data_IF_512525652816
#
_entry.id   IF_512525652816
#
_cell.length_a   1.000
_cell.length_b   1.000
_cell.length_c   1.000
_cell.angle_alpha   90.00
_cell.angle_beta   90.00
_cell.angle_gamma   90.00
#
_symmetry.space_group_name_H-M   'P 1'
#
loop_
_entity.id
_entity.type
_entity.pdbx_description
1 polymer ?
#
# COMPACT_ATOMS: atom_id res chain seq x y z
N UNK A 1 31.57 4.38 0.24
CA UNK A 1 31.07 3.58 0.84
C UNK A 1 29.88 3.48 2.12
N UNK A 2 29.26 4.73 2.57
CA UNK A 2 28.49 5.12 3.42
C UNK A 2 26.63 4.41 2.52
N UNK A 3 26.38 4.36 1.25
CA UNK A 3 25.70 3.93 0.82
C UNK A 3 25.63 2.55 0.26
N UNK A 4 26.33 1.69 0.38
CA UNK A 4 26.31 0.19 0.57
C UNK A 4 26.04 -0.22 1.93
N UNK A 5 26.81 0.45 3.45
CA UNK A 5 26.45 0.42 4.41
C UNK A 5 25.06 0.25 5.19
N UNK A 6 24.47 1.44 4.10
CA UNK A 6 22.75 1.86 4.42
C UNK A 6 21.85 0.77 3.79
N UNK A 7 22.51 0.37 2.99
CA UNK A 7 21.28 -0.81 1.95
C UNK A 7 21.67 -2.14 2.90
N UNK A 8 23.02 -2.34 3.18
CA UNK A 8 23.21 -3.64 3.96
C UNK A 8 22.16 -3.85 5.25
N UNK A 9 22.83 -2.36 5.98
CA UNK A 9 21.33 -2.09 7.35
C UNK A 9 19.90 -2.44 7.16
N UNK A 10 19.89 -2.00 5.75
CA UNK A 10 18.35 -1.97 5.27
C UNK A 10 17.72 -3.39 5.27
N UNK A 11 18.72 -4.03 4.55
CA UNK A 11 18.37 -5.35 4.08
C UNK A 11 18.19 -6.33 5.71
N UNK A 12 19.35 -5.74 6.50
CA UNK A 12 18.83 -6.49 7.90
C UNK A 12 17.90 -6.08 8.59
N UNK A 13 17.73 -4.94 8.57
CA UNK A 13 16.12 -4.15 9.18
C UNK A 13 14.83 -5.52 8.65
N UNK A 14 15.01 -5.25 7.29
CA UNK A 14 13.73 -6.19 6.67
C UNK A 14 13.74 -7.72 7.15
N UNK A 15 14.76 -8.25 6.75
CA UNK A 15 15.39 -9.78 7.57
C UNK A 15 14.89 -10.27 9.24
N UNK A 16 15.24 -9.15 10.20
CA UNK A 16 14.86 -9.40 11.41
C UNK A 16 13.01 -9.31 11.38
N UNK A 17 12.79 -8.16 10.90
CA UNK A 17 11.17 -7.63 10.73
C UNK A 17 10.31 -9.73 10.01
N UNK A 18 10.97 -10.02 9.32
CA UNK A 18 10.99 -11.32 8.59
C UNK A 18 10.72 -12.49 9.70
N UNK A 19 12.09 -12.42 10.65
CA UNK A 19 11.84 -13.23 11.70
C UNK A 19 10.86 -13.32 12.47
N UNK A 20 10.65 -12.04 12.98
CA UNK A 20 9.51 -12.10 13.95
C UNK A 20 8.32 -12.06 13.14
N UNK A 21 8.04 -11.90 11.95
CA UNK A 21 6.96 -12.50 11.88
C UNK A 21 6.82 -13.99 11.71
N UNK A 22 7.51 -14.98 11.37
CA UNK A 22 7.59 -16.16 11.74
C UNK A 22 7.51 -16.80 13.47
N UNK A 23 7.79 -16.24 14.12
CA UNK A 23 7.57 -15.98 15.19
C UNK A 23 6.04 -15.78 15.91
N UNK A 24 5.38 -14.84 14.94
CA UNK A 24 4.11 -14.26 15.22
C UNK A 24 3.31 -15.31 14.76
N UNK A 25 3.66 -15.45 13.67
CA UNK A 25 2.45 -16.75 12.87
C UNK A 25 2.89 -18.45 13.51
N UNK A 26 4.20 -18.36 14.57
CA UNK A 26 4.16 -19.49 15.70
C UNK A 26 3.05 -19.66 17.06
N UNK A 27 2.53 -18.31 16.99
CA UNK A 27 1.40 -18.18 17.85
C UNK A 27 1.73 -16.77 19.90
N UNK A 28 3.17 -16.62 19.89
CA UNK A 28 3.67 -15.82 20.47
C UNK A 28 3.48 -14.55 19.97
N UNK A 29 2.24 -14.20 20.49
CA UNK A 29 1.77 -12.29 19.88
C UNK A 29 2.72 -12.09 20.74
N UNK A 30 2.52 -11.78 22.03
CA UNK A 30 2.93 -10.73 23.34
C UNK A 30 4.78 -10.95 23.43
N UNK A 31 5.72 -11.86 22.67
CA UNK A 31 6.67 -11.77 22.45
C UNK A 31 7.27 -11.06 20.47
N UNK A 32 6.21 -11.44 19.92
CA UNK A 32 6.22 -10.99 18.70
C UNK A 32 6.11 -9.19 18.90
N UNK A 33 5.17 -8.86 19.54
CA UNK A 33 4.73 -7.10 20.26
C UNK A 33 6.59 -6.68 20.73
N UNK A 34 6.46 -7.40 21.54
CA UNK A 34 7.99 -7.08 22.30
C UNK A 34 8.83 -6.92 21.19
N UNK A 35 9.31 -7.42 20.27
CA UNK A 35 10.60 -7.57 19.70
C UNK A 35 10.12 -6.18 18.13
N UNK A 36 9.14 -6.61 17.91
CA UNK A 36 8.62 -5.66 17.50
C UNK A 36 9.05 -4.12 17.72
N UNK A 37 8.46 -3.91 18.91
CA UNK A 37 8.97 -2.37 19.27
C UNK A 37 10.02 -2.15 19.74
N UNK A 38 11.23 -3.08 20.16
CA UNK A 38 12.63 -3.14 19.84
C UNK A 38 13.04 -2.07 18.57
N UNK A 39 12.49 -3.21 17.42
CA UNK A 39 12.70 -2.39 16.08
C UNK A 39 12.40 -1.19 15.93
N UNK A 40 11.56 -0.50 16.44
CA UNK A 40 10.37 1.01 15.89
C UNK A 40 11.46 1.59 16.72
N UNK A 41 11.71 1.19 17.90
CA UNK A 41 12.32 2.32 18.46
C UNK A 41 13.96 2.38 18.10
N UNK A 42 14.47 1.45 17.55
CA UNK A 42 15.68 1.15 16.82
C UNK A 42 15.97 2.27 15.32
N UNK A 43 14.78 2.19 14.70
CA UNK A 43 14.19 2.64 13.31
C UNK A 43 13.94 3.86 13.72
N UNK A 44 12.77 4.20 14.79
CA UNK A 44 12.34 5.33 14.95
C UNK A 44 11.45 5.62 13.34
N UNK A 45 10.68 7.06 13.83
CA UNK A 45 9.52 8.09 12.87
C UNK A 45 10.79 8.21 11.48
N UNK A 46 12.00 8.58 11.85
CA UNK A 46 12.76 8.85 10.66
C UNK A 46 13.06 8.29 9.49
N UNK A 47 12.76 6.44 10.03
CA UNK A 47 13.41 5.03 9.65
C UNK A 47 13.16 5.33 7.93
N UNK A 48 13.49 4.27 6.73
CA UNK A 48 13.16 3.75 5.47
C UNK A 48 12.00 3.82 5.67
N UNK A 49 11.27 4.87 5.10
CA UNK A 49 9.91 4.51 4.32
C UNK A 49 8.89 2.98 4.64
N UNK A 50 9.94 1.98 3.65
CA UNK A 50 9.32 0.58 3.17
C UNK A 50 9.60 0.20 5.20
N UNK A 51 10.56 0.27 5.85
CA UNK A 51 10.57 -0.04 6.86
C UNK A 51 9.80 0.06 7.76
N UNK A 52 9.16 1.49 7.94
CA UNK A 52 8.13 1.83 8.76
C UNK A 52 6.80 1.12 8.18
N UNK A 53 6.40 1.24 7.14
CA UNK A 53 5.41 0.62 6.63
C UNK A 53 5.01 -1.19 7.05
N UNK A 54 6.19 -1.64 6.35
CA UNK A 54 6.39 -3.12 6.91
C UNK A 54 6.09 -3.41 8.38
N UNK A 55 6.96 -2.86 9.00
CA UNK A 55 7.17 -3.42 10.48
C UNK A 55 5.62 -2.30 11.66
N UNK A 56 5.35 -1.04 11.00
CA UNK A 56 3.74 -0.96 11.82
C UNK A 56 2.96 -1.74 11.40
N UNK A 57 3.08 -2.12 10.27
CA UNK A 57 1.75 -3.12 9.64
C UNK A 57 1.78 -4.43 10.79
N UNK A 58 2.97 -5.18 10.76
CA UNK A 58 3.04 -6.02 11.55
C UNK A 58 2.85 -5.54 13.25
N UNK A 59 3.33 -4.49 13.43
CA UNK A 59 2.65 -4.22 14.88
C UNK A 59 1.30 -4.18 15.28
N UNK A 60 0.30 -3.23 14.00
CA UNK A 60 -0.89 -3.60 14.45
C UNK A 60 -1.80 -4.60 14.37
N UNK A 61 -1.45 -5.82 13.90
CA UNK A 61 -1.75 -7.48 13.80
C UNK A 61 -1.39 -7.81 15.42
N UNK A 62 -0.64 -7.45 15.99
CA UNK A 62 -0.12 -7.82 17.52
C UNK A 62 -1.24 -7.14 18.63
N UNK A 63 -1.72 -6.32 18.39
CA UNK A 63 -2.39 -5.44 19.28
C UNK A 63 -3.66 -6.09 19.58
N UNK A 64 -3.91 -5.74 20.76
CA UNK A 64 -5.39 -6.75 21.29
C UNK A 64 -6.38 -5.79 21.52
N UNK A 65 -5.89 -4.04 21.63
CA UNK A 65 -7.19 -3.67 21.62
C UNK A 65 -7.50 -2.85 20.02
N UNK A 66 -8.50 -2.79 19.53
CA UNK A 66 -8.80 -1.93 18.02
C UNK A 66 -8.32 -0.21 17.98
N UNK A 67 -8.07 0.33 18.86
CA UNK A 67 -7.71 2.09 18.61
C UNK A 67 -6.21 1.38 18.62
N UNK A 68 -5.59 0.63 18.96
CA UNK A 68 -3.93 0.62 19.16
C UNK A 68 -3.61 0.33 17.42
N UNK A 69 -4.44 -0.65 17.34
CA UNK A 69 -4.34 -1.94 16.00
C UNK A 69 -4.81 -0.61 14.92
N UNK A 70 -5.44 0.45 14.92
CA UNK A 70 -5.78 1.09 14.27
C UNK A 70 -4.69 2.68 14.05
N UNK A 71 -4.10 2.85 15.37
CA UNK A 71 -3.28 3.33 15.52
C UNK A 71 -1.72 3.25 14.78
N UNK A 72 -1.38 2.24 14.41
CA UNK A 72 -0.55 1.45 13.82
C UNK A 72 -0.83 1.20 12.46
N UNK A 73 -1.63 1.01 12.05
CA UNK A 73 -1.65 0.71 10.35
C UNK A 73 -2.25 2.00 9.73
N UNK A 74 -2.57 3.30 10.22
CA UNK A 74 -2.45 4.36 10.02
C UNK A 74 -1.20 4.84 10.09
N UNK A 75 -0.12 4.89 10.84
CA UNK A 75 1.32 4.73 10.59
C UNK A 75 1.77 4.07 9.58
N UNK A 76 1.35 2.66 9.52
CA UNK A 76 2.14 1.92 7.95
C UNK A 76 1.44 2.59 6.90
N UNK A 77 0.03 3.22 6.49
CA UNK A 77 -0.35 3.89 5.34
C UNK A 77 0.47 5.29 5.05
N UNK A 78 0.85 6.11 6.32
CA UNK A 78 1.59 6.97 6.05
C UNK A 78 2.72 6.83 5.57
N UNK A 79 3.45 5.85 6.11
CA UNK A 79 4.65 5.79 5.31
C UNK A 79 4.25 5.12 3.85
N UNK A 80 3.63 4.22 3.62
CA UNK A 80 3.45 4.07 2.06
C UNK A 80 3.11 5.43 1.27
N UNK A 81 2.26 6.10 1.72
CA UNK A 81 2.17 7.36 1.20
C UNK A 81 3.48 8.39 0.94
N UNK A 82 4.20 8.17 1.65
CA UNK A 82 5.67 8.55 1.61
C UNK A 82 6.54 8.30 0.32
N UNK A 83 6.27 6.89 0.11
CA UNK A 83 7.23 5.90 -1.62
C UNK A 83 6.23 6.60 -2.76
N UNK A 84 5.45 6.43 -2.61
CA UNK A 84 4.28 6.68 -3.98
C UNK A 84 3.96 7.38 -4.21
N UNK A 85 4.74 9.17 -3.33
CA UNK A 85 4.95 10.41 -3.87
C UNK A 85 3.84 11.23 -4.47
N UNK A 86 2.83 10.97 -2.83
CA UNK A 86 1.10 11.43 -3.37
C UNK A 86 0.46 11.63 -4.12
N UNK A 87 0.33 10.87 -4.83
CA UNK A 87 -0.49 10.81 -6.26
C UNK A 87 -0.77 12.16 -7.11
N UNK A 88 1.11 13.05 -7.27
CA UNK A 88 0.59 13.94 -7.96
C UNK A 88 0.81 13.45 -9.32
N UNK A 89 0.24 13.81 -10.03
CA UNK A 89 0.69 13.54 -11.42
C UNK A 89 1.36 14.18 -11.82
N UNK A 90 2.58 13.16 -12.98
CA UNK A 90 3.71 14.16 -13.01
C UNK A 90 2.93 15.09 -14.05
N UNK A 91 3.46 16.27 -13.91
CA UNK A 91 3.35 17.36 -15.31
C UNK A 91 3.22 16.78 -16.28
N UNK A 92 2.85 16.83 -17.46
CA UNK A 92 3.26 16.62 -18.95
C UNK A 92 4.30 17.15 -19.07
N UNK A 93 5.64 15.91 -19.46
CA UNK A 93 6.15 16.48 -20.41
C UNK A 93 6.56 17.56 -21.40
N UNK A 94 7.29 18.73 -21.66
CA UNK A 94 6.48 18.93 -22.41
C UNK A 94 7.09 18.74 -24.21
N UNK A 95 6.62 18.99 -24.68
CA UNK A 95 7.16 17.98 -26.25
C UNK A 95 8.45 18.56 -26.58
N UNK A 96 9.29 17.33 -26.80
CA UNK A 96 10.60 17.79 -27.52
C UNK A 96 10.36 18.68 -28.77
N UNK A 97 11.35 19.80 -28.69
CA UNK A 97 11.24 20.65 -30.10
C UNK A 97 11.73 19.96 -30.74
N UNK A 98 11.28 20.34 -32.28
CA UNK A 98 11.49 18.91 -33.72
C UNK A 98 13.45 19.83 -34.07
N UNK A 99 13.44 18.58 -34.02
CA UNK A 99 15.26 18.63 -34.10
C UNK A 99 15.60 19.48 -35.46
N UNK A 100 16.87 20.13 -35.26
CA UNK A 100 17.37 20.51 -36.14
C UNK A 100 18.33 20.08 -36.88
N UNK A 101 17.77 19.48 -37.93
CA UNK A 101 18.71 18.49 -38.57
C UNK A 101 20.48 18.99 -39.10
N UNK A 102 21.15 18.68 -39.04
CA UNK A 102 22.44 18.61 -39.66
C UNK A 102 22.79 17.22 -39.96
N UNK A 103 23.20 17.43 -41.21
CA UNK A 103 23.26 15.63 -41.91
C UNK A 103 24.81 15.48 -42.03
N UNK A 104 25.24 13.81 -42.14
CA UNK A 104 26.30 13.50 -42.28
C UNK A 104 26.17 11.71 -42.60
N UNK A 105 25.96 11.53 -43.73
CA UNK A 105 26.23 9.81 -43.86
C UNK A 105 27.27 8.51 -43.83
N UNK A 106 26.07 7.73 -43.91
CA UNK A 106 27.02 6.18 -43.96
C UNK A 106 26.79 5.60 -42.79
N UNK A 107 26.52 3.91 -44.33
CA UNK A 107 25.69 3.11 -43.56
C UNK A 107 26.68 1.94 -43.13
N UNK A 108 25.96 0.90 -42.36
CA UNK A 108 25.16 -0.46 -42.02
C UNK A 108 26.18 -1.28 -40.22
N UNK A 109 25.42 -2.17 -40.24
CA UNK A 109 25.69 -2.89 -38.84
C UNK A 109 24.36 -3.08 -37.87
N UNK A 110 23.76 -4.48 -38.84
CA UNK A 110 22.77 -4.86 -37.88
C UNK A 110 23.51 -5.47 -36.11
N UNK A 111 22.47 -5.67 -35.29
CA UNK A 111 22.51 -5.84 -33.80
C UNK A 111 21.03 -5.29 -33.12
N UNK A 112 19.98 -6.40 -33.12
CA UNK A 112 19.49 -6.35 -32.45
C UNK A 112 20.45 -6.64 -30.67
N UNK A 113 20.13 -6.03 -30.18
CA UNK A 113 21.22 -5.95 -28.80
C UNK A 113 20.00 -5.62 -27.92
N UNK A 114 19.56 -6.82 -27.08
CA UNK A 114 18.40 -6.84 -26.27
C UNK A 114 17.86 -5.64 -25.50
N UNK A 115 16.68 -5.68 -24.84
CA UNK A 115 16.56 -4.93 -23.64
C UNK A 115 17.03 -5.20 -22.19
N UNK A 116 17.82 -4.52 -22.59
CA UNK A 116 18.62 -4.31 -21.11
C UNK A 116 18.04 -3.40 -20.45
N UNK A 117 17.13 -3.53 -20.32
CA UNK A 117 16.23 -3.05 -18.87
C UNK A 117 17.36 -1.89 -17.97
N UNK A 118 17.55 -0.77 -18.49
CA UNK A 118 17.95 0.20 -17.65
C UNK A 118 17.98 -0.35 -16.31
N UNK A 119 18.63 -0.28 -15.17
CA UNK A 119 19.00 -0.26 -13.91
C UNK A 119 17.80 0.32 -13.42
N UNK A 120 16.75 -0.26 -12.62
CA UNK A 120 15.55 0.60 -12.19
C UNK A 120 15.84 1.38 -11.27
N UNK A 121 15.94 3.04 -11.03
CA UNK A 121 16.12 3.89 -10.84
C UNK A 121 16.26 3.41 -9.06
N UNK A 122 16.73 3.93 -8.29
CA UNK A 122 17.10 3.24 -6.64
C UNK A 122 15.54 3.61 -6.19
N UNK A 123 15.05 2.66 -5.37
CA UNK A 123 13.53 2.73 -4.92
C UNK A 123 12.19 2.21 -5.65
N UNK A 124 12.47 1.92 -7.11
CA UNK A 124 11.30 1.72 -7.86
C UNK A 124 10.78 0.37 -7.44
N UNK A 125 11.46 -0.94 -6.82
CA UNK A 125 10.72 -2.04 -6.18
C UNK A 125 10.66 -1.81 -5.05
N UNK A 126 11.05 -1.40 -4.16
CA UNK A 126 10.25 -0.64 -2.93
C UNK A 126 9.00 -0.05 -3.09
N UNK A 127 8.89 1.18 -3.90
CA UNK A 127 7.55 1.56 -4.52
C UNK A 127 6.61 0.84 -5.41
N UNK A 128 6.90 -0.45 -5.82
CA UNK A 128 6.47 -1.72 -5.97
C UNK A 128 5.98 -2.44 -5.50
N UNK A 129 6.61 -2.74 -4.58
CA UNK A 129 5.97 -3.44 -3.37
C UNK A 129 5.14 -3.01 -2.08
N UNK A 130 5.45 -1.58 -1.81
CA UNK A 130 4.34 -0.95 -0.99
C UNK A 130 3.01 -0.47 -2.07
N UNK A 131 3.49 -0.23 -3.44
CA UNK A 131 1.85 -0.11 -4.12
C UNK A 131 1.08 -1.77 -3.66
N UNK A 132 1.67 -3.01 -3.59
CA UNK A 132 0.74 -4.20 -3.88
C UNK A 132 0.42 -4.18 -2.38
N UNK A 133 0.75 -3.14 -0.88
CA UNK A 133 0.19 -3.72 -0.08
C UNK A 133 -1.10 -2.34 0.13
N UNK A 134 -1.07 -1.58 -0.58
CA UNK A 134 -2.16 -0.52 -0.55
C UNK A 134 -3.48 -0.90 -0.23
N UNK A 135 -4.10 -2.35 -1.32
CA UNK A 135 -5.51 -2.53 -0.92
C UNK A 135 -5.74 -3.53 0.44
N UNK A 136 -4.76 -4.01 0.97
CA UNK A 136 -4.22 -4.74 2.63
C UNK A 136 -4.55 -3.97 3.60
N UNK A 137 -3.48 -2.89 3.04
CA UNK A 137 -3.32 -1.57 4.38
C UNK A 137 -4.90 -0.89 4.47
N UNK A 138 -5.42 -0.48 3.36
CA UNK A 138 -6.72 -0.10 3.62
C UNK A 138 -7.98 -0.81 4.03
N UNK A 139 -8.23 -2.70 3.20
CA UNK A 139 -8.70 -3.19 4.10
C UNK A 139 -8.48 -3.21 5.12
N UNK A 140 -7.41 -2.98 6.03
CA UNK A 140 -7.26 -3.68 7.69
C UNK A 140 -7.98 -2.39 8.16
N UNK A 141 -7.34 -1.16 7.45
CA UNK A 141 -8.50 -0.01 8.68
C UNK A 141 -9.65 0.11 8.16
N UNK A 142 -9.96 -0.88 7.35
CA UNK A 142 -11.74 -0.57 7.36
C UNK A 142 -12.05 -1.85 8.04
N UNK A 143 -11.58 -2.61 8.73
CA UNK A 143 -11.83 -3.67 9.43
C UNK A 143 -11.50 -3.11 11.32
N UNK A 144 -10.75 -2.48 11.14
CA UNK A 144 -10.34 -1.84 12.72
C UNK A 144 -11.43 -0.65 12.99
N UNK A 145 -11.93 0.53 11.72
CA UNK A 145 -13.14 1.51 11.76
C UNK A 145 -14.12 0.63 12.49
N UNK A 146 -14.67 -0.29 11.84
CA UNK A 146 -15.81 -1.11 11.20
C UNK A 146 -16.22 -1.61 12.90
N UNK A 147 -14.60 -2.68 14.01
CA UNK A 147 -14.73 -2.99 15.17
C UNK A 147 -14.87 -1.58 16.24
N UNK A 148 -14.19 -0.83 15.74
CA UNK A 148 -14.67 1.02 16.50
C UNK A 148 -16.35 1.11 15.74
N UNK A 149 -16.76 0.50 15.36
CA UNK A 149 -18.28 1.47 15.40
C UNK A 149 -18.71 2.35 14.43
N UNK A 150 -17.24 2.99 13.56
CA UNK A 150 -16.90 3.90 12.88
C UNK A 150 -17.30 3.76 11.68
N UNK A 151 -18.73 3.62 11.20
CA UNK A 151 -18.87 2.71 9.84
C UNK A 151 -18.55 3.30 8.73
N UNK A 152 -18.78 4.95 8.69
CA UNK A 152 -18.57 5.83 7.44
C UNK A 152 -17.23 5.88 7.07
N UNK A 153 -16.18 6.16 8.61
CA UNK A 153 -14.61 5.44 7.98
C UNK A 153 -14.21 4.08 7.26
N UNK A 154 -14.90 2.89 7.66
CA UNK A 154 -14.90 1.70 7.71
C UNK A 154 -15.15 1.56 6.34
N UNK A 155 -16.44 2.19 5.44
CA UNK A 155 -16.76 1.93 4.46
C UNK A 155 -15.81 2.86 3.48
N UNK A 156 -15.05 3.92 3.74
CA UNK A 156 -14.61 4.81 2.69
C UNK A 156 -13.24 4.13 2.73
N UNK A 157 -12.23 3.30 3.80
CA UNK A 157 -11.45 2.90 3.27
C UNK A 157 -11.80 1.61 3.20
N UNK A 158 -12.81 1.13 3.11
CA UNK A 158 -13.17 -0.27 2.09
C UNK A 158 -13.33 0.11 0.42
N UNK A 159 -13.82 1.45 0.17
CA UNK A 159 -13.56 1.76 -1.56
C UNK A 159 -12.36 2.36 -2.01
N UNK A 160 -11.67 2.22 -0.75
CA UNK A 160 -9.87 2.70 -1.44
C UNK A 160 -9.21 1.49 -1.27
N UNK A 161 -9.51 0.19 -0.85
CA UNK A 161 -8.96 -0.85 -0.67
C UNK A 161 -9.57 -1.56 -2.11
N UNK A 162 -10.86 -1.73 -2.84
CA UNK A 162 -11.41 -2.18 -3.75
C UNK A 162 -10.88 -1.69 -5.18
N UNK A 163 -10.87 -0.19 -4.90
CA UNK A 163 -9.71 0.63 -5.80
C UNK A 163 -8.65 0.09 -6.36
N UNK A 164 -7.45 0.35 -5.62
CA UNK A 164 -6.19 -0.53 -5.12
C UNK A 164 -6.17 -1.89 -5.98
N UNK A 165 -7.46 -2.70 -4.78
CA UNK A 165 -7.25 -4.25 -5.76
C UNK A 165 -7.56 -4.54 -6.68
N UNK A 166 -7.75 -3.61 -7.70
CA UNK A 166 -7.99 -3.83 -9.35
C UNK A 166 -6.63 -3.81 -10.20
N UNK A 167 -5.62 -3.23 -9.46
CA UNK A 167 -4.33 -3.43 -10.03
C UNK A 167 -3.75 -4.82 -9.44
N UNK A 168 -3.80 -5.65 -8.57
CA UNK A 168 -3.00 -6.74 -8.04
C UNK A 168 -3.41 -8.09 -9.07
N UNK A 169 -2.48 -8.75 -9.05
CA UNK A 169 -2.23 -9.55 -10.37
C UNK A 169 -3.39 -10.87 -9.39
N UNK A 170 -3.82 -11.59 -10.77
CA UNK A 170 -4.62 -13.30 -10.48
C UNK A 170 -3.27 -13.73 -9.42
N UNK A 171 -3.20 -13.59 -8.89
CA UNK A 171 -2.14 -14.95 -7.22
C UNK A 171 -3.34 -14.89 -6.18
N UNK A 172 -2.33 -15.70 -5.83
CA UNK A 172 -3.21 -16.26 -4.35
C UNK A 172 -3.65 -15.06 -3.45
N UNK A 173 -2.35 -14.14 -3.62
CA UNK A 173 -2.55 -13.18 -2.88
C UNK A 173 -3.62 -12.03 -3.07
N UNK A 174 -3.50 -11.62 -4.07
CA UNK A 174 -4.88 -10.72 -5.21
C UNK A 174 -5.86 -11.39 -4.72
N UNK A 175 -6.24 -12.64 -4.79
CA UNK A 175 -7.50 -13.70 -4.72
C UNK A 175 -7.84 -13.20 -3.06
N UNK A 176 -6.70 -13.51 -2.14
CA UNK A 176 -6.93 -13.66 -0.53
C UNK A 176 -7.25 -12.09 -0.28
N UNK A 177 -6.65 -10.75 -0.77
CA UNK A 177 -7.16 -9.31 -0.62
C UNK A 177 -8.81 -9.35 -0.98
N UNK A 178 -8.93 -9.49 -2.37
CA UNK A 178 -10.25 -9.25 -2.71
C UNK A 178 -11.91 -10.39 -2.05
N UNK A 179 -11.17 -11.61 -1.53
CA UNK A 179 -12.12 -12.11 -0.65
C UNK A 179 -12.25 -11.68 0.64
N UNK A 180 -11.64 -10.77 1.09
CA UNK A 180 -11.27 -10.14 2.60
C UNK A 180 -11.96 -9.08 1.96
N UNK A 181 -11.73 -7.94 1.26
CA UNK A 181 -12.88 -6.90 1.05
C UNK A 181 -14.23 -7.86 0.67
N UNK A 182 -14.81 -8.61 0.25
CA UNK A 182 -16.23 -8.84 0.27
C UNK A 182 -16.85 -9.26 1.19
N UNK A 183 -15.75 -10.06 1.78
CA UNK A 183 -16.15 -10.83 3.43
C UNK A 183 -16.88 -9.46 4.28
N UNK A 184 -15.56 -8.29 4.42
CA UNK A 184 -15.83 -6.83 4.93
C UNK A 184 -17.30 -6.27 4.64
N UNK A 185 -17.49 -6.36 3.29
CA UNK A 185 -18.51 -5.38 2.53
C UNK A 185 -20.41 -6.12 2.77
N UNK A 186 -19.99 -7.50 3.39
CA UNK A 186 -21.14 -7.94 3.16
C UNK A 186 -21.94 -7.76 4.62
N UNK A 187 -20.31 -7.56 5.41
CA UNK A 187 -20.92 -7.65 7.03
C UNK A 187 -20.72 -5.91 7.50
N UNK A 188 -20.59 -4.77 6.71
CA UNK A 188 -20.54 -3.82 6.65
C UNK A 188 -22.37 -3.38 6.16
N UNK A 189 -22.61 -3.96 5.34
CA UNK A 189 -23.91 -3.72 4.31
C UNK A 189 -23.03 -2.66 2.75
N UNK A 190 -21.70 -3.42 2.76
CA UNK A 190 -22.18 -2.38 1.49
C UNK A 190 -21.85 -3.22 -0.07
N UNK A 191 -22.77 -4.02 -0.56
CA UNK A 191 -22.74 -4.75 -1.38
C UNK A 191 -23.74 -3.44 -2.47
N UNK A 192 -22.92 -2.63 -2.47
CA UNK A 192 -22.95 -1.45 -3.72
C UNK A 192 -24.58 -0.59 -4.33
N UNK A 193 -24.31 -0.16 -5.45
CA UNK A 193 -23.61 1.03 -5.26
C UNK A 193 -25.13 2.58 -4.72
N UNK A 194 -24.45 3.20 -4.60
CA UNK A 194 -25.83 4.29 -3.76
C UNK A 194 -26.93 4.09 -4.37
N UNK A 195 -28.18 3.68 -3.34
CA UNK A 195 -29.57 3.22 -3.58
C UNK A 195 -29.99 4.53 -2.63
N UNK A 196 -30.81 5.11 -3.40
CA UNK A 196 -31.71 5.72 -3.23
C UNK A 196 -31.62 7.01 -2.58
N UNK A 197 -31.19 8.44 -3.63
CA UNK A 197 -31.75 9.48 -3.68
C UNK A 197 -33.82 8.96 -3.69
N UNK A 198 -34.85 9.56 -2.70
CA UNK A 198 -35.83 8.98 -2.93
C UNK A 198 -36.47 10.36 -4.07
N UNK A 199 -36.65 9.62 -5.24
CA UNK A 199 -37.91 10.72 -5.38
C UNK A 199 -38.94 11.47 -5.18
N UNK A 200 -38.22 12.89 -4.46
CA UNK A 200 -39.49 13.78 -4.64
C UNK A 200 -40.57 13.57 -5.00
N UNK A 201 -41.78 13.19 -4.60
CA UNK A 201 -42.89 12.83 -5.44
C UNK A 201 -43.86 13.96 -4.55
N UNK A 202 -44.43 14.94 -5.32
CA UNK A 202 -45.07 15.72 -4.97
C UNK A 202 -47.01 15.33 -4.07
N UNK A 203 -47.25 15.58 -2.79
CA UNK A 203 -48.29 14.67 -2.44
C UNK A 203 -49.28 14.77 -3.49
N UNK A 204 -50.29 14.05 -4.19
CA UNK A 204 -51.55 14.15 -4.88
C UNK A 204 -52.41 14.60 -3.64
N UNK A 205 -53.13 15.80 -4.23
CA UNK A 205 -54.28 16.26 -3.30
C UNK A 205 -55.35 15.75 -4.05
N UNK A 206 -56.12 14.64 -3.51
CA UNK A 206 -58.01 14.62 -3.79
C UNK A 206 -58.65 14.50 -3.04
N UNK A 207 -59.59 14.77 -2.41
CA UNK A 207 -60.74 14.66 -3.91
C UNK A 207 -60.86 16.34 -3.74
#
# INVERSE_FOLDING_TARGET
MAQGQERASADAVLTRIGQVVILHHAGDREEARRRFLGLWAEIGEHGAPLHRCTLAHYLADTQDDPGDELAWDLRALAAAEELTGGDRPAAPRPPSAPGVLDGQHGPAGGGAVGDQGAPAAPGHRERLAVRAFYPALHLNLAADYDRLGRRDAARLHLRRARRAAVLLADDRYGEGVRAGIDRLARRIGDDGPAAGEPPWGPPRQRP
#
